data_IF_739093073228
#
_entry.id   IF_739093073228
#
_cell.length_a   1.000
_cell.length_b   1.000
_cell.length_c   1.000
_cell.angle_alpha   90.00
_cell.angle_beta   90.00
_cell.angle_gamma   90.00
#
_symmetry.space_group_name_H-M   'P 1'
#
loop_
_entity.id
_entity.type
_entity.pdbx_description
1 polymer ?
#
# COMPACT_ATOMS: atom_id res chain seq x y z
N UNK A 1 31.30 -15.35 15.53
CA UNK A 1 30.02 -13.77 15.57
C UNK A 1 29.95 -14.20 13.85
N UNK A 2 28.86 -14.29 13.57
CA UNK A 2 28.61 -14.11 11.71
C UNK A 2 28.98 -12.77 11.47
N UNK A 3 30.08 -13.24 9.79
CA UNK A 3 30.80 -12.03 9.35
C UNK A 3 29.61 -11.18 8.99
N UNK A 4 29.82 -10.04 8.79
CA UNK A 4 28.66 -8.96 8.61
C UNK A 4 27.81 -9.17 6.84
N UNK A 5 28.93 -10.05 6.00
CA UNK A 5 28.56 -10.60 4.39
C UNK A 5 27.57 -11.94 4.68
N UNK A 6 27.67 -12.67 5.55
CA UNK A 6 26.55 -13.80 5.81
C UNK A 6 25.32 -13.15 6.79
N UNK A 7 25.33 -11.87 7.66
CA UNK A 7 24.21 -11.23 8.03
C UNK A 7 23.75 -10.36 7.06
N UNK A 8 24.17 -9.77 5.84
CA UNK A 8 23.30 -9.37 4.79
C UNK A 8 22.99 -10.20 3.70
N UNK A 9 23.62 -11.40 3.17
CA UNK A 9 22.95 -12.70 2.52
C UNK A 9 21.74 -13.36 3.40
N UNK A 10 22.17 -13.12 4.61
CA UNK A 10 20.61 -13.88 5.28
C UNK A 10 19.32 -12.84 5.29
N UNK A 11 19.93 -11.63 5.65
CA UNK A 11 19.08 -10.14 4.92
C UNK A 11 18.43 -10.40 4.09
N UNK A 12 19.21 -10.57 2.96
CA UNK A 12 18.37 -10.44 1.49
C UNK A 12 17.66 -12.08 1.19
N UNK A 13 18.22 -12.99 1.37
CA UNK A 13 17.21 -14.42 1.43
C UNK A 13 16.37 -14.75 2.08
N UNK A 14 16.15 -14.01 3.40
CA UNK A 14 14.86 -13.60 4.29
C UNK A 14 13.90 -13.00 3.57
N UNK A 15 13.91 -11.49 2.78
CA UNK A 15 13.55 -10.49 2.34
C UNK A 15 13.07 -11.16 1.23
N UNK A 16 13.34 -12.36 0.67
CA UNK A 16 12.59 -12.58 -1.24
C UNK A 16 12.20 -14.03 -0.54
N UNK A 17 11.84 -14.61 0.60
CA UNK A 17 10.83 -15.51 1.33
C UNK A 17 9.64 -14.80 1.53
N UNK A 18 9.52 -13.39 2.05
CA UNK A 18 8.06 -12.49 2.15
C UNK A 18 7.89 -12.22 0.89
N UNK A 19 9.07 -11.40 -0.17
CA UNK A 19 8.40 -11.30 -1.17
C UNK A 19 7.43 -11.85 -2.15
N UNK A 20 8.49 -13.97 -2.01
CA UNK A 20 7.68 -14.75 -2.94
C UNK A 20 6.11 -14.87 -2.00
N UNK A 21 6.76 -15.19 -0.94
CA UNK A 21 4.86 -15.69 -0.04
C UNK A 21 3.59 -14.14 -0.46
N UNK A 22 4.33 -13.17 -0.41
CA UNK A 22 3.33 -12.09 -0.54
C UNK A 22 2.74 -12.21 -1.92
N UNK A 23 3.90 -12.57 -3.17
CA UNK A 23 3.46 -12.28 -4.51
C UNK A 23 2.29 -13.97 -5.14
N UNK A 24 2.42 -15.10 -4.14
CA UNK A 24 2.14 -16.03 -4.51
C UNK A 24 0.31 -15.61 -4.06
N UNK A 25 0.73 -14.58 -3.00
CA UNK A 25 -1.09 -14.57 -2.45
C UNK A 25 -1.70 -12.78 -3.28
N UNK A 26 -1.40 -12.47 -4.34
CA UNK A 26 -1.85 -11.68 -4.75
C UNK A 26 -0.75 -10.25 -4.87
N UNK A 27 -0.10 -10.30 -3.30
CA UNK A 27 0.13 -8.72 -3.00
C UNK A 27 1.85 -8.54 -3.56
N UNK A 28 2.14 -7.51 -4.12
CA UNK A 28 3.78 -7.27 -3.62
C UNK A 28 4.70 -6.45 -3.06
N UNK A 29 5.46 -6.79 -2.18
CA UNK A 29 6.58 -5.70 -1.56
C UNK A 29 6.62 -4.65 -2.90
N UNK A 30 5.85 -3.39 -2.73
CA UNK A 30 6.51 -1.84 -3.84
C UNK A 30 7.96 -1.72 -3.55
N UNK A 31 8.21 -0.94 -2.26
CA UNK A 31 9.45 -0.41 -2.36
C UNK A 31 9.86 -0.27 -0.81
N UNK A 32 10.77 -0.75 -0.24
CA UNK A 32 11.47 -0.47 1.48
C UNK A 32 11.96 0.91 1.23
N UNK A 33 11.70 1.42 2.74
CA UNK A 33 11.85 3.09 2.52
C UNK A 33 12.34 3.05 4.32
N UNK A 34 12.64 3.93 4.21
CA UNK A 34 13.22 4.47 5.88
C UNK A 34 12.09 5.50 6.23
N UNK A 35 11.21 5.04 7.57
CA UNK A 35 10.27 5.71 7.99
C UNK A 35 9.82 7.36 8.61
N UNK A 36 11.70 7.48 8.59
CA UNK A 36 12.22 8.79 8.84
C UNK A 36 12.02 9.96 7.72
N UNK A 37 11.84 9.64 6.46
CA UNK A 37 11.46 10.17 4.88
C UNK A 37 10.26 10.63 4.91
N UNK A 38 9.23 9.70 5.53
CA UNK A 38 7.69 9.79 5.98
C UNK A 38 7.55 11.22 7.13
N UNK A 39 8.32 11.00 8.10
CA UNK A 39 8.35 11.41 9.18
C UNK A 39 8.73 13.07 8.98
N UNK A 40 9.88 12.95 8.27
CA UNK A 40 10.46 14.51 8.11
C UNK A 40 9.97 15.45 7.18
N UNK A 41 9.05 14.49 6.26
CA UNK A 41 7.97 15.25 5.26
C UNK A 41 6.86 15.68 6.34
N UNK A 42 6.10 15.22 7.06
CA UNK A 42 5.31 15.39 7.85
C UNK A 42 5.00 16.64 8.56
N UNK A 43 6.95 16.41 9.62
CA UNK A 43 6.69 17.74 9.93
C UNK A 43 6.61 19.11 9.46
N UNK A 44 6.47 19.54 7.89
CA UNK A 44 6.89 20.18 7.01
C UNK A 44 5.51 20.87 6.69
N UNK A 45 4.43 19.68 7.37
CA UNK A 45 2.95 19.92 6.97
C UNK A 45 1.74 19.63 8.12
N UNK A 46 0.92 20.44 8.10
CA UNK A 46 0.03 21.03 9.58
C UNK A 46 -1.43 19.59 8.90
N UNK A 47 -1.04 18.37 8.87
CA UNK A 47 -1.77 17.20 8.02
C UNK A 47 -2.17 16.39 8.72
N UNK A 48 -2.68 16.35 10.27
CA UNK A 48 -2.96 15.67 11.09
C UNK A 48 -2.65 13.46 10.86
N UNK A 49 -1.88 13.38 10.44
CA UNK A 49 -1.25 12.32 10.04
C UNK A 49 -0.24 11.79 10.98
N UNK A 50 -0.76 10.65 10.85
CA UNK A 50 0.25 9.72 12.30
C UNK A 50 1.63 9.64 11.87
N UNK A 51 2.52 10.03 12.36
CA UNK A 51 4.46 8.98 12.20
C UNK A 51 4.42 7.93 11.99
N UNK A 52 5.31 7.26 11.84
CA UNK A 52 5.59 5.89 11.92
C UNK A 52 7.20 6.29 13.03
N UNK A 53 6.65 4.69 14.05
CA UNK A 53 7.49 4.86 14.53
C UNK A 53 9.48 4.19 13.99
N UNK A 54 10.23 4.67 14.62
CA UNK A 54 11.54 4.95 13.97
C UNK A 54 12.42 4.07 14.95
N UNK A 55 11.92 3.84 16.37
CA UNK A 55 12.73 2.98 17.14
C UNK A 55 13.00 1.77 17.29
N UNK A 56 14.16 1.48 17.31
CA UNK A 56 15.01 -0.06 16.84
C UNK A 56 14.06 -0.84 15.60
N UNK A 57 14.14 0.15 14.21
CA UNK A 57 13.48 -0.44 13.34
C UNK A 57 14.34 -1.34 12.66
N UNK A 58 14.08 -2.31 12.34
CA UNK A 58 14.96 -3.03 11.32
C UNK A 58 14.51 -3.26 9.88
N UNK A 59 13.38 -2.79 9.71
CA UNK A 59 13.11 -2.53 8.37
C UNK A 59 11.37 -2.40 8.12
N UNK A 60 11.38 -1.60 6.92
CA UNK A 60 10.10 -0.79 6.51
C UNK A 60 9.39 -1.24 4.93
N UNK A 61 8.39 -1.25 4.68
CA UNK A 61 8.17 -2.22 3.35
C UNK A 61 6.58 -1.57 2.77
N UNK A 62 6.59 -0.43 1.74
CA UNK A 62 4.99 -0.82 1.48
C UNK A 62 4.89 -1.70 0.60
N UNK A 63 3.40 -2.30 1.05
CA UNK A 63 3.00 -3.29 0.20
C UNK A 63 1.75 -2.75 -0.41
N UNK A 64 1.67 -2.95 -1.77
CA UNK A 64 0.66 -2.75 -2.68
C UNK A 64 0.45 -4.22 -3.59
N UNK A 65 -0.77 -3.87 -4.80
CA UNK A 65 -0.88 -4.97 -5.47
C UNK A 65 -1.20 -4.63 -7.31
N UNK A 66 -0.53 -5.01 -7.84
CA UNK A 66 -0.95 -5.03 -9.41
C UNK A 66 -2.68 -5.59 -9.54
N UNK A 67 -3.13 -5.95 -11.03
CA UNK A 67 -3.84 -7.22 -11.33
C UNK A 67 -3.72 -8.24 -11.29
N UNK A 68 -2.91 -8.82 -10.94
CA UNK A 68 -2.62 -10.03 -10.28
C UNK A 68 -3.40 -10.44 -9.10
N UNK A 69 -3.88 -9.29 -8.06
CA UNK A 69 -4.36 -9.40 -7.15
C UNK A 69 -5.75 -10.62 -6.81
N UNK A 70 -6.67 -10.40 -8.39
CA UNK A 70 -7.93 -10.70 -8.59
C UNK A 70 -8.40 -12.13 -8.64
N UNK A 71 -7.36 -13.04 -9.29
CA UNK A 71 -7.99 -14.59 -8.93
C UNK A 71 -7.71 -14.75 -7.66
N UNK A 72 -6.82 -14.61 -6.25
CA UNK A 72 -6.81 -14.44 -5.25
C UNK A 72 -7.92 -14.15 -4.35
N UNK A 73 -8.47 -12.96 -4.67
CA UNK A 73 -9.65 -12.49 -4.00
C UNK A 73 -10.86 -13.27 -4.49
N UNK A 74 -10.86 -13.71 -5.43
CA UNK A 74 -12.08 -14.40 -6.16
C UNK A 74 -12.12 -15.65 -5.40
N UNK A 75 -10.70 -16.64 -5.03
CA UNK A 75 -10.63 -17.75 -4.57
C UNK A 75 -10.82 -17.53 -2.90
N UNK A 76 -10.61 -16.26 -2.37
CA UNK A 76 -10.74 -16.01 -1.07
C UNK A 76 -12.40 -15.55 -0.77
N UNK A 77 -12.69 -15.40 -1.51
CA UNK A 77 -14.58 -14.76 -0.95
C UNK A 77 -14.90 -16.27 -1.72
N UNK A 78 -14.98 -16.46 -2.60
CA UNK A 78 -15.66 -17.91 -2.96
C UNK A 78 -15.28 -19.13 -1.96
N UNK A 79 -14.05 -19.59 -1.70
CA UNK A 79 -13.91 -20.78 -0.24
C UNK A 79 -14.51 -20.29 1.01
N UNK A 80 -15.09 -18.72 1.66
CA UNK A 80 -16.03 -18.27 2.33
C UNK A 80 -17.07 -18.65 2.27
N UNK A 81 -17.96 -18.32 1.52
CA UNK A 81 -18.91 -18.11 1.03
C UNK A 81 -19.35 -19.84 0.89
N UNK A 82 -19.06 -20.66 0.09
CA UNK A 82 -18.76 -22.40 0.60
C UNK A 82 -18.55 -22.78 1.47
N UNK A 83 -17.71 -22.55 2.46
CA UNK A 83 -17.38 -23.79 3.79
C UNK A 83 -17.77 -23.42 4.92
N UNK A 84 -19.09 -22.33 4.51
CA UNK A 84 -19.94 -21.68 6.31
C UNK A 84 -18.79 -21.06 7.09
N UNK A 85 -17.88 -20.97 6.84
CA UNK A 85 -17.16 -19.32 7.34
C UNK A 85 -17.70 -18.34 6.94
N UNK A 86 -18.83 -18.07 7.39
CA UNK A 86 -19.34 -16.68 7.67
C UNK A 86 -18.57 -15.49 8.17
N UNK A 87 -18.34 -15.18 7.03
CA UNK A 87 -17.84 -13.56 7.48
C UNK A 87 -18.87 -13.05 8.22
N UNK A 88 -18.23 -11.92 9.22
CA UNK A 88 -19.17 -11.36 9.95
C UNK A 88 -19.73 -9.74 9.16
N UNK A 89 -20.96 -9.28 9.51
CA UNK A 89 -21.61 -8.40 8.84
C UNK A 89 -20.53 -7.68 8.50
N UNK A 90 -19.92 -6.68 9.36
CA UNK A 90 -18.95 -5.68 9.02
C UNK A 90 -17.91 -6.49 7.62
N UNK A 91 -17.19 -7.76 7.46
CA UNK A 91 -15.95 -8.22 6.76
C UNK A 91 -17.01 -7.70 5.59
N UNK A 92 -18.08 -8.77 5.95
CA UNK A 92 -19.07 -8.70 4.47
C UNK A 92 -19.17 -7.13 3.73
N UNK A 93 -19.11 -6.26 4.14
CA UNK A 93 -19.40 -4.81 3.98
C UNK A 93 -18.43 -4.30 3.06
N UNK A 94 -16.98 -4.57 3.49
CA UNK A 94 -15.76 -4.43 2.84
C UNK A 94 -15.00 -5.63 2.48
N UNK A 95 -15.41 -6.52 1.78
CA UNK A 95 -14.92 -7.99 1.31
C UNK A 95 -13.58 -7.85 0.64
N UNK A 96 -13.24 -6.58 -0.12
CA UNK A 96 -11.47 -6.66 -0.15
C UNK A 96 -10.94 -6.12 0.86
N UNK A 97 -11.40 -5.09 1.57
CA UNK A 97 -10.23 -4.20 2.66
C UNK A 97 -9.59 -5.54 3.78
N UNK A 98 -11.11 -6.49 3.68
CA UNK A 98 -10.79 -7.56 4.75
C UNK A 98 -10.38 -8.81 4.46
N UNK A 99 -10.28 -9.01 2.91
CA UNK A 99 -9.13 -10.20 2.16
C UNK A 99 -7.89 -9.35 2.24
N UNK A 100 -7.24 -7.98 2.38
CA UNK A 100 -5.84 -7.21 2.10
C UNK A 100 -5.37 -7.38 3.91
N UNK A 101 -6.46 -7.29 4.80
CA UNK A 101 -5.73 -7.13 6.38
C UNK A 101 -5.42 -8.73 6.53
N UNK A 102 -6.55 -9.39 6.71
CA UNK A 102 -6.34 -10.95 7.00
C UNK A 102 -5.19 -11.58 6.44
N UNK A 103 -5.03 -11.42 5.00
CA UNK A 103 -3.84 -11.88 3.82
C UNK A 103 -2.56 -11.35 4.31
N UNK A 104 -2.01 -10.35 4.38
CA UNK A 104 -1.14 -9.65 4.59
C UNK A 104 -0.76 -9.95 5.90
N UNK A 105 -1.89 -10.00 6.79
CA UNK A 105 -1.73 -9.67 8.28
C UNK A 105 -0.81 -11.67 8.79
N UNK A 106 -1.52 -12.31 7.91
CA UNK A 106 -1.31 -13.73 8.33
C UNK A 106 0.06 -13.94 8.11
N UNK A 107 0.17 -13.63 6.45
CA UNK A 107 1.99 -13.60 5.76
C UNK A 107 2.55 -12.85 6.66
N UNK A 108 2.34 -12.48 6.68
CA UNK A 108 3.75 -10.91 7.64
C UNK A 108 3.99 -11.62 9.28
N UNK A 109 3.11 -12.01 9.61
CA UNK A 109 3.04 -12.41 11.41
C UNK A 109 4.03 -14.09 10.91
N UNK A 110 3.55 -14.92 10.02
CA UNK A 110 3.91 -16.16 10.30
C UNK A 110 5.60 -16.07 9.90
N UNK A 111 5.85 -15.02 8.71
CA UNK A 111 7.13 -15.00 8.29
C UNK A 111 7.99 -14.42 9.67
N UNK A 112 7.49 -13.31 10.46
CA UNK A 112 8.21 -12.89 11.08
C UNK A 112 8.11 -13.88 12.35
N UNK A 113 7.84 -14.50 12.58
CA UNK A 113 7.03 -15.95 13.72
C UNK A 113 8.37 -16.70 13.54
N UNK A 114 8.83 -17.41 12.11
CA UNK A 114 9.74 -18.42 10.95
C UNK A 114 11.01 -18.08 11.24
N UNK A 115 11.13 -16.55 11.11
CA UNK A 115 12.79 -15.91 11.46
C UNK A 115 13.46 -16.57 13.39
N UNK A 116 14.43 -17.50 12.17
CA UNK A 116 15.53 -17.87 13.66
C UNK A 116 16.10 -16.78 14.74
N UNK A 117 15.84 -17.09 15.58
CA UNK A 117 15.83 -16.04 16.78
C UNK A 117 14.58 -15.20 16.98
N UNK A 118 13.64 -15.23 16.22
CA UNK A 118 12.47 -14.52 16.22
C UNK A 118 11.67 -14.60 18.13
N UNK A 119 11.68 -13.22 18.57
CA UNK A 119 11.19 -13.27 20.01
C UNK A 119 9.96 -12.21 19.99
N UNK A 120 9.03 -13.34 19.99
CA UNK A 120 7.73 -12.28 19.82
C UNK A 120 7.30 -11.41 21.12
N UNK A 121 8.59 -11.94 22.18
CA UNK A 121 8.34 -10.45 23.25
C UNK A 121 9.42 -9.36 23.03
N UNK A 122 10.60 -9.56 22.10
CA UNK A 122 11.36 -8.59 21.83
C UNK A 122 10.96 -7.80 20.40
N UNK A 123 10.75 -8.09 19.10
CA UNK A 123 10.39 -7.53 17.68
C UNK A 123 8.48 -7.31 17.83
N UNK A 124 8.61 -6.48 17.41
CA UNK A 124 7.46 -5.92 17.15
C UNK A 124 6.85 -6.17 15.83
N UNK A 125 5.79 -5.90 15.22
CA UNK A 125 5.63 -5.37 13.52
C UNK A 125 4.31 -4.47 13.92
N UNK A 126 4.69 -3.99 13.33
CA UNK A 126 3.47 -2.55 13.12
C UNK A 126 2.92 -2.67 11.44
N UNK A 127 1.68 -2.58 11.57
CA UNK A 127 0.75 -2.75 10.29
C UNK A 127 -0.35 -1.76 10.26
N UNK A 128 -0.04 -0.22 9.56
CA UNK A 128 -0.63 0.25 9.02
C UNK A 128 -1.40 -0.09 7.51
N UNK A 129 -2.85 0.27 7.54
CA UNK A 129 -3.33 0.21 6.48
C UNK A 129 -4.11 1.33 5.56
N UNK A 130 -4.24 0.88 4.29
CA UNK A 130 -4.71 2.24 3.43
C UNK A 130 -6.07 2.14 3.66
N UNK A 131 -6.91 0.97 4.30
CA UNK A 131 -8.52 1.81 4.67
C UNK A 131 -8.44 1.88 6.09
N UNK A 132 -7.76 2.27 6.74
CA UNK A 132 -7.90 3.04 7.87
C UNK A 132 -8.50 4.24 7.78
N UNK A 133 -9.75 4.68 8.48
CA UNK A 133 -10.59 5.50 8.65
C UNK A 133 -10.47 6.42 10.26
N UNK A 134 -9.42 5.99 11.01
CA UNK A 134 -9.26 7.10 12.21
C UNK A 134 -8.14 7.76 11.99
N UNK A 135 -8.60 9.17 12.42
CA UNK A 135 -7.52 10.36 12.10
C UNK A 135 -6.48 10.05 12.42
N UNK A 136 -6.06 9.57 13.83
CA UNK A 136 -4.95 9.49 14.63
C UNK A 136 -4.62 7.88 14.18
N UNK A 137 -4.18 7.55 13.14
CA UNK A 137 -3.83 6.45 12.40
C UNK A 137 -3.64 6.17 11.20
N UNK A 138 -3.67 7.51 10.38
CA UNK A 138 -4.10 7.58 8.81
C UNK A 138 -2.07 7.64 8.80
N UNK A 139 -2.04 6.80 7.76
CA UNK A 139 -0.99 6.63 7.01
C UNK A 139 -1.05 7.58 5.29
N UNK A 140 -0.09 7.77 5.09
CA UNK A 140 -0.74 8.85 3.62
C UNK A 140 0.43 7.70 2.71
N UNK A 141 0.11 6.66 2.33
CA UNK A 141 0.99 5.48 1.84
C UNK A 141 1.43 6.10 0.20
N UNK A 142 0.59 6.89 -0.38
CA UNK A 142 1.24 7.70 -1.59
C UNK A 142 2.34 8.39 -1.32
N UNK A 143 2.18 9.11 0.01
CA UNK A 143 3.27 9.79 0.09
C UNK A 143 4.69 9.09 0.62
N UNK A 144 4.01 8.09 1.03
CA UNK A 144 5.81 7.26 1.53
C UNK A 144 6.08 6.93 0.11
N UNK A 145 5.13 6.36 -0.85
CA UNK A 145 5.77 6.03 -1.68
C UNK A 145 6.67 7.13 -2.78
N UNK A 146 6.03 8.74 -2.87
CA UNK A 146 6.88 9.77 -2.99
C UNK A 146 7.70 10.03 -2.57
N UNK A 147 8.17 10.21 -0.95
CA UNK A 147 9.34 10.61 -0.19
C UNK A 147 10.54 8.99 -0.10
N UNK A 148 9.87 8.22 -0.64
CA UNK A 148 11.10 6.92 -0.73
C UNK A 148 11.60 6.83 -2.14
N UNK A 149 11.21 7.95 -3.48
CA UNK A 149 11.29 7.44 -4.74
C UNK A 149 10.82 6.47 -5.27
N UNK A 150 9.45 5.82 -5.05
CA UNK A 150 8.83 4.80 -5.30
C UNK A 150 7.81 5.76 -6.52
N UNK A 151 7.52 6.38 -6.17
CA UNK A 151 6.39 6.72 -7.82
C UNK A 151 6.05 8.35 -7.34
N UNK A 152 6.18 9.06 -8.29
CA UNK A 152 5.98 10.67 -8.79
C UNK A 152 4.17 10.44 -8.15
N UNK A 153 4.58 11.62 -7.16
CA UNK A 153 3.08 11.83 -6.54
C UNK A 153 2.83 13.04 -7.22
N UNK A 154 1.56 13.05 -7.98
CA UNK A 154 0.76 14.42 -8.73
C UNK A 154 0.28 15.01 -7.98
N UNK A 155 0.37 16.65 -7.75
CA UNK A 155 -0.35 17.06 -7.14
C UNK A 155 -1.92 17.72 -7.43
N UNK A 156 -2.20 17.42 -8.46
CA UNK A 156 -3.60 18.08 -9.24
C UNK A 156 -4.52 16.81 -9.09
N UNK A 157 -4.08 15.20 -9.43
CA UNK A 157 -4.44 14.26 -9.41
C UNK A 157 -4.69 13.80 -8.05
N UNK A 158 -3.91 14.00 -7.08
CA UNK A 158 -3.47 13.21 -6.45
C UNK A 158 -2.87 11.63 -6.35
N UNK A 159 -2.73 11.30 -8.02
CA UNK A 159 -2.36 9.91 -8.25
C UNK A 159 -1.10 9.95 -7.67
N UNK A 160 -0.51 8.61 -7.61
CA UNK A 160 0.88 8.16 -7.51
C UNK A 160 1.24 7.43 -8.98
N UNK A 161 1.80 7.81 -9.59
CA UNK A 161 2.44 7.62 -10.88
C UNK A 161 3.80 6.96 -10.58
N UNK A 162 3.78 5.49 -10.99
CA UNK A 162 5.20 4.65 -11.16
C UNK A 162 5.48 4.55 -12.38
N UNK A 163 6.94 4.86 -12.91
CA UNK A 163 7.49 5.05 -14.21
C UNK A 163 7.39 3.73 -15.15
N UNK A 164 7.18 2.47 -14.10
CA UNK A 164 6.98 1.07 -15.19
C UNK A 164 5.24 1.09 -15.07
N UNK A 165 4.52 0.91 -13.93
CA UNK A 165 2.90 0.51 -13.71
C UNK A 165 1.97 2.16 -14.23
N UNK A 166 2.78 3.15 -14.56
CA UNK A 166 1.53 4.33 -14.57
C UNK A 166 0.91 4.60 -13.10
N UNK A 167 -0.16 4.39 -13.32
CA UNK A 167 -1.72 4.66 -12.10
C UNK A 167 -2.00 3.62 -11.85
N UNK A 168 -1.85 2.18 -12.46
CA UNK A 168 -2.50 1.18 -12.45
C UNK A 168 -1.80 0.39 -11.42
N UNK A 169 -1.32 0.69 -10.06
CA UNK A 169 -1.39 0.19 -9.32
C UNK A 169 -2.13 0.49 -7.77
N UNK A 170 -2.36 -0.39 -6.76
CA UNK A 170 -2.77 0.63 -5.30
C UNK A 170 -1.63 -0.03 -4.34
N UNK A 171 -1.53 1.24 -3.55
CA UNK A 171 -1.29 0.56 -1.87
C UNK A 171 -2.26 0.03 -0.89
N UNK A 172 -1.83 -1.25 -0.19
CA UNK A 172 -3.15 -1.69 0.78
C UNK A 172 -2.14 -1.61 2.11
N UNK A 173 -0.24 -1.80 2.60
CA UNK A 173 -0.37 -1.59 4.09
C UNK A 173 1.27 -0.97 3.51
N UNK A 174 1.63 -0.35 4.99
CA UNK A 174 2.84 0.10 5.22
C UNK A 174 2.98 -1.23 6.78
N UNK A 175 4.28 -1.74 6.55
CA UNK A 175 4.82 -2.77 7.21
C UNK A 175 5.95 -1.93 8.24
N UNK A 176 6.15 -2.05 9.26
CA UNK A 176 6.74 -1.35 10.24
C UNK A 176 7.62 -2.58 10.89
N UNK A 177 8.63 -3.03 10.42
CA UNK A 177 9.59 -4.45 11.86
C UNK A 177 10.64 -3.84 12.49
N UNK A 178 10.22 -4.00 14.00
CA UNK A 178 11.73 -3.39 15.01
C UNK A 178 11.84 -4.75 15.57
N UNK A 179 12.76 -4.71 15.59
CA UNK A 179 13.62 -5.76 16.30
C UNK A 179 15.26 -5.40 16.67
N UNK A 180 15.46 -5.37 17.62
CA UNK A 180 16.94 -5.24 18.74
C UNK A 180 18.31 -5.65 17.82
N UNK A 181 18.51 -4.93 16.73
CA UNK A 181 19.15 -5.10 15.96
C UNK A 181 20.75 -4.60 16.99
N UNK A 182 21.67 -4.85 16.60
CA UNK A 182 22.78 -3.89 16.86
C UNK A 182 22.82 -3.30 16.00
N UNK A 183 22.66 -3.71 14.68
CA UNK A 183 22.99 -2.70 13.11
C UNK A 183 22.11 -2.06 13.12
N UNK A 184 21.91 -0.50 12.75
CA UNK A 184 21.13 0.03 12.17
C UNK A 184 20.46 -0.23 10.81
N UNK A 185 19.01 -0.11 10.79
CA UNK A 185 18.36 -0.07 9.76
C UNK A 185 18.67 0.65 8.81
N UNK A 186 19.53 0.61 7.66
CA UNK A 186 19.90 2.18 6.73
C UNK A 186 19.65 1.55 5.48
N UNK A 187 18.75 2.84 4.77
CA UNK A 187 18.77 2.83 3.03
C UNK A 187 20.02 4.11 2.67
N UNK A 188 20.17 3.71 1.34
CA UNK A 188 20.85 5.11 0.57
C UNK A 188 19.46 5.95 0.41
N UNK A 189 19.74 7.44 0.78
CA UNK A 189 19.14 8.55 0.39
C UNK A 189 17.81 7.86 -1.23
N UNK A 190 16.95 8.55 -0.88
CA UNK A 190 15.67 8.04 -1.92
C UNK A 190 16.06 8.61 -2.83
N UNK A 191 16.34 8.12 -4.65
CA UNK A 191 16.34 8.95 -6.21
C UNK A 191 15.21 9.44 -5.99
N UNK A 192 14.62 10.70 -6.38
CA UNK A 192 13.28 11.18 -6.34
C UNK A 192 12.32 11.00 -7.18
N UNK A 193 11.36 10.04 -7.93
CA UNK A 193 11.00 10.17 -9.52
C UNK A 193 10.22 11.53 -9.76
N UNK A 194 11.02 11.46 -10.96
CA UNK A 194 10.54 13.36 -11.09
C UNK A 194 8.99 13.40 -11.64
N UNK A 195 8.51 14.27 -12.12
CA UNK A 195 6.96 14.50 -12.88
C UNK A 195 7.36 13.60 -14.35
N UNK A 196 6.67 12.59 -14.38
CA UNK A 196 6.10 11.55 -15.77
C UNK A 196 5.47 12.37 -16.94
N UNK A 197 4.64 13.62 -16.43
CA UNK A 197 3.65 13.74 -17.53
C UNK A 197 4.31 14.67 -18.52
N UNK A 198 4.58 14.35 -19.57
CA UNK A 198 3.95 15.93 -20.18
C UNK A 198 3.03 17.17 -19.77
N UNK A 199 2.95 18.53 -20.14
CA UNK A 199 2.41 19.72 -19.73
C UNK A 199 0.91 19.49 -20.63
N UNK A 200 0.67 18.32 -21.39
CA UNK A 200 -0.59 18.21 -22.40
C UNK A 200 -0.84 17.40 -21.25
N UNK A 201 -0.35 15.95 -20.81
CA UNK A 201 -1.10 15.18 -19.93
C UNK A 201 -1.48 15.67 -18.98
N UNK A 202 -0.44 16.45 -17.87
CA UNK A 202 -0.99 16.96 -16.91
C UNK A 202 -2.16 17.86 -16.52
N UNK A 203 -2.63 18.68 -18.21
CA UNK A 203 -3.83 19.29 -18.29
C UNK A 203 -4.94 18.21 -18.49
N UNK A 204 -5.03 17.02 -19.50
CA UNK A 204 -6.03 16.24 -19.41
C UNK A 204 -5.92 15.51 -18.06
N UNK A 205 -5.01 15.37 -17.62
CA UNK A 205 -5.20 14.71 -15.74
C UNK A 205 -6.22 15.22 -15.00
N UNK A 206 -5.73 16.94 -15.13
CA UNK A 206 -6.47 17.50 -14.19
C UNK A 206 -8.05 17.95 -14.52
N UNK A 207 -8.04 18.23 -15.89
CA UNK A 207 -9.79 18.23 -16.49
C UNK A 207 -10.29 16.86 -15.97
N UNK A 208 -9.94 15.49 -16.16
CA UNK A 208 -10.46 13.88 -16.00
C UNK A 208 -10.46 14.04 -14.22
N UNK A 209 -9.62 14.63 -13.30
CA UNK A 209 -9.91 14.25 -12.22
C UNK A 209 -11.23 14.92 -11.92
N UNK A 210 -11.40 16.65 -12.27
CA UNK A 210 -12.14 17.67 -11.99
C UNK A 210 -13.74 17.05 -12.68
N UNK A 211 -13.72 16.03 -13.63
CA UNK A 211 -14.75 15.61 -14.08
C UNK A 211 -15.43 14.28 -13.46
N UNK A 212 -14.07 13.48 -12.80
CA UNK A 212 -14.52 12.09 -12.22
C UNK A 212 -14.95 12.52 -10.66
N UNK A 213 -14.28 13.88 -10.07
CA UNK A 213 -15.03 14.34 -8.91
C UNK A 213 -16.49 14.82 -8.89
N UNK A 214 -17.02 15.00 -10.20
CA UNK A 214 -18.58 15.43 -10.20
C UNK A 214 -19.47 14.55 -10.15
N UNK A 215 -18.81 12.98 -10.39
CA UNK A 215 -19.49 11.96 -10.06
C UNK A 215 -19.52 11.20 -8.54
N UNK A 216 -18.69 12.04 -7.77
CA UNK A 216 -18.20 11.58 -6.27
C UNK A 216 -18.58 12.44 -5.50
N UNK A 217 -19.87 12.42 -5.92
CA UNK A 217 -20.57 13.59 -4.40
C UNK A 217 -20.64 12.51 -3.84
N UNK A 218 -20.20 13.06 -2.21
CA UNK A 218 -19.65 12.33 -1.04
C UNK A 218 -21.60 11.27 -0.30
N UNK A 219 -22.43 12.07 -0.12
CA UNK A 219 -23.50 12.08 -0.04
C UNK A 219 -24.53 11.14 -0.48
N UNK A 220 -24.20 10.51 -2.07
CA UNK A 220 -25.01 10.34 -3.03
C UNK A 220 -24.27 8.98 -3.09
N UNK A 221 -22.98 8.83 -3.05
CA UNK A 221 -21.91 7.79 -3.56
C UNK A 221 -21.87 6.53 -2.56
N UNK A 222 -22.06 6.57 -1.56
CA UNK A 222 -23.07 5.53 -0.47
C UNK A 222 -24.52 4.79 -1.10
N UNK A 223 -25.06 5.56 -1.86
CA UNK A 223 -26.45 5.38 -2.31
C UNK A 223 -26.05 4.34 -3.70
N UNK A 224 -25.40 5.17 -3.93
CA UNK A 224 -25.35 4.50 -5.61
C UNK A 224 -24.22 3.43 -5.70
N UNK A 225 -23.75 3.55 -4.71
CA UNK A 225 -22.84 2.01 -5.10
C UNK A 225 -23.67 0.39 -4.44
N UNK A 226 -25.02 1.10 -3.52
CA UNK A 226 -25.35 -0.15 -2.68
C UNK A 226 -26.95 -0.19 -3.30
N UNK A 227 -27.59 0.75 -3.87
CA UNK A 227 -28.90 0.64 -4.58
C UNK A 227 -29.22 0.13 -6.33
N UNK A 228 -27.97 0.37 -7.19
CA UNK A 228 -28.33 0.22 -8.92
C UNK A 228 -27.07 -0.04 -9.23
N UNK A 229 -27.43 -1.10 -9.56
CA UNK A 229 -25.84 -1.28 -10.83
C UNK A 229 -26.21 -0.77 -12.06
N UNK A 230 -27.50 -0.19 -12.06
CA UNK A 230 -28.02 0.60 -13.24
C UNK A 230 -27.63 2.40 -12.89
N UNK A 231 -26.47 2.98 -13.08
CA UNK A 231 -25.90 3.98 -13.04
C UNK A 231 -24.58 3.96 -12.68
N UNK A 232 -24.00 3.67 -12.71
CA UNK A 232 -22.74 3.45 -12.02
C UNK A 232 -21.53 3.35 -12.85
N UNK A 233 -21.79 3.33 -14.74
CA UNK A 233 -20.85 3.34 -15.94
C UNK A 233 -19.76 4.20 -15.81
N UNK A 234 -20.67 5.77 -15.57
CA UNK A 234 -20.26 6.74 -15.73
C UNK A 234 -19.16 6.86 -15.03
N UNK A 235 -19.14 6.86 -13.59
CA UNK A 235 -18.70 7.22 -12.41
C UNK A 235 -17.33 6.06 -12.73
N UNK A 236 -17.59 5.05 -12.98
CA UNK A 236 -16.29 3.95 -13.29
C UNK A 236 -15.56 4.84 -14.59
N UNK A 237 -16.32 4.85 -15.30
CA UNK A 237 -15.61 5.11 -16.72
C UNK A 237 -14.78 6.40 -16.49
N UNK A 238 -15.19 7.64 -15.67
CA UNK A 238 -14.56 8.56 -15.14
C UNK A 238 -13.49 8.10 -14.49
N UNK A 239 -13.40 7.41 -13.63
CA UNK A 239 -12.34 7.50 -12.92
C UNK A 239 -11.35 6.14 -13.39
N UNK A 240 -11.81 5.36 -14.76
CA UNK A 240 -10.63 4.81 -15.73
C UNK A 240 -10.12 6.06 -16.07
N UNK A 241 -11.00 6.80 -16.93
CA UNK A 241 -10.39 7.65 -17.93
C UNK A 241 -8.88 8.40 -17.26
N UNK A 242 -9.06 9.08 -15.87
CA UNK A 242 -8.26 9.45 -15.17
C UNK A 242 -6.94 8.93 -14.87
N UNK A 243 -6.97 7.58 -15.10
CA UNK A 243 -6.11 6.88 -14.66
C UNK A 243 -4.99 6.45 -15.85
N UNK A 244 -5.90 6.18 -16.97
CA UNK A 244 -5.96 5.87 -18.41
C UNK A 244 -4.95 7.42 -19.33
N UNK A 245 -5.62 8.71 -18.71
CA UNK A 245 -4.62 9.40 -19.17
C UNK A 245 -3.06 10.02 -19.01
N UNK A 246 -2.92 8.85 -17.95
CA UNK A 246 -1.31 8.90 -18.12
C UNK A 246 -1.13 7.72 -18.56
N UNK A 247 0.04 7.95 -19.54
CA UNK A 247 0.06 7.54 -20.67
C UNK A 247 1.66 6.29 -20.44
N UNK A 248 2.47 7.47 -19.52
CA UNK A 248 3.54 6.04 -18.69
C UNK A 248 3.12 4.73 -17.84
N UNK A 249 4.01 4.75 -18.06
CA UNK A 249 3.70 2.86 -17.51
C UNK A 249 3.53 1.74 -18.54
#
# INVERSE_FOLDING_TARGET
MPDEEDVAALAQTSFHRLAENLHRNGFDICHPFHPRWYNEWLQQQANGLSILDEKDISGAFLIGNTKNMWPYFKRWWSTRSTIGQQLSAEQRKHPLDTFCKDTITAIVKSYFLSLEGGNANRDRIELHWASTHEIEKLVSMQRIASVSGFAYLDPHTHLAVHPIYGTWMSFRAVVVFHAKSRIPFQLPPPKMVPCLLSPQEQEIAREAMIHALKYSDLDQLCGQLHNTMEGNDEMILAWIALRDCVRVG
#
